data_IF_277487220993
#
_entry.id   IF_277487220993
#
_cell.length_a   1.000
_cell.length_b   1.000
_cell.length_c   1.000
_cell.angle_alpha   90.00
_cell.angle_beta   90.00
_cell.angle_gamma   90.00
#
_symmetry.space_group_name_H-M   'P 1'
#
loop_
_entity.id
_entity.type
_entity.pdbx_description
1 polymer ?
#
# COMPACT_ATOMS: atom_id res chain seq x y z
N UNK A 1 -0.90 -5.97 -8.18
CA UNK A 1 -1.86 -5.79 -7.18
C UNK A 1 -0.98 -5.45 -6.15
N UNK A 2 -1.18 -3.96 -5.36
CA UNK A 2 -0.41 -4.01 -4.05
C UNK A 2 -1.31 -4.38 -3.28
N UNK A 3 -0.34 -5.19 -2.27
CA UNK A 3 -0.47 -5.78 -1.26
C UNK A 3 -0.63 -4.76 -0.31
N UNK A 4 -2.06 -4.81 0.20
CA UNK A 4 -2.16 -3.47 1.60
C UNK A 4 -1.47 -3.53 3.13
N UNK A 5 -1.16 -2.51 3.86
CA UNK A 5 -0.22 -2.96 4.95
C UNK A 5 -0.72 -3.51 6.10
N UNK A 6 -2.23 -3.59 5.67
CA UNK A 6 -3.22 -4.48 6.78
C UNK A 6 -3.46 -5.67 6.64
N UNK A 7 -2.71 -6.34 5.32
CA UNK A 7 -2.24 -7.69 5.77
C UNK A 7 -1.16 -8.00 5.84
N UNK A 8 -1.25 -8.51 7.21
CA UNK A 8 0.11 -9.62 7.91
C UNK A 8 0.94 -9.86 6.70
N UNK A 9 2.56 -10.00 6.84
CA UNK A 9 3.36 -10.60 5.87
C UNK A 9 3.44 -12.25 6.61
N UNK A 10 2.80 -12.47 7.78
CA UNK A 10 2.62 -14.17 7.85
C UNK A 10 1.63 -14.59 7.01
N UNK A 11 0.53 -13.82 6.57
CA UNK A 11 -0.65 -14.25 6.12
C UNK A 11 0.26 -14.66 4.73
N UNK A 12 0.51 -13.61 3.87
CA UNK A 12 1.16 -13.57 2.72
C UNK A 12 2.23 -14.85 2.78
N UNK A 13 2.77 -14.79 3.44
CA UNK A 13 3.79 -16.49 3.58
C UNK A 13 3.15 -17.00 3.73
N UNK A 14 2.40 -17.51 4.66
CA UNK A 14 1.32 -18.57 4.69
C UNK A 14 0.60 -19.62 3.60
N UNK A 15 0.10 -18.53 2.57
CA UNK A 15 -1.01 -19.05 1.45
C UNK A 15 0.19 -18.91 0.42
N UNK A 16 1.76 -18.10 0.58
CA UNK A 16 2.77 -18.18 -0.39
C UNK A 16 2.77 -19.69 -1.09
N UNK A 17 2.45 -20.05 -2.50
CA UNK A 17 2.79 -21.57 -2.96
C UNK A 17 4.08 -21.64 -2.49
N UNK A 18 4.52 -23.50 -2.43
CA UNK A 18 5.94 -23.88 -1.83
C UNK A 18 6.62 -23.28 -3.43
N UNK A 19 8.15 -23.70 -3.04
CA UNK A 19 9.04 -23.65 -4.02
C UNK A 19 8.99 -25.17 -4.81
N UNK A 20 8.71 -26.13 -4.62
CA UNK A 20 8.54 -27.30 -5.33
C UNK A 20 7.30 -27.08 -6.12
N UNK A 21 5.94 -26.93 -5.16
CA UNK A 21 4.81 -26.27 -6.19
C UNK A 21 4.85 -25.81 -7.62
N UNK A 22 5.64 -24.66 -7.36
CA UNK A 22 5.87 -24.26 -8.41
C UNK A 22 6.97 -24.46 -9.62
N UNK A 23 7.54 -25.75 -9.05
CA UNK A 23 8.37 -26.73 -10.06
C UNK A 23 7.42 -27.55 -10.50
N UNK A 24 6.21 -28.05 -10.71
CA UNK A 24 5.36 -28.80 -10.94
C UNK A 24 5.17 -28.70 -12.27
N UNK A 25 5.33 -29.54 -13.98
CA UNK A 25 4.72 -29.38 -15.01
C UNK A 25 3.69 -28.63 -15.29
N UNK A 26 2.69 -28.80 -14.53
CA UNK A 26 1.56 -28.40 -14.94
C UNK A 26 1.88 -26.75 -14.51
N UNK A 27 2.31 -26.27 -13.44
CA UNK A 27 2.58 -24.85 -12.85
C UNK A 27 3.32 -24.05 -14.19
N UNK A 28 4.54 -24.28 -14.25
CA UNK A 28 5.30 -23.82 -15.36
C UNK A 28 4.57 -22.89 -16.78
N UNK A 29 3.77 -23.40 -16.93
CA UNK A 29 3.10 -22.89 -18.28
C UNK A 29 1.78 -22.40 -18.13
N UNK A 30 1.47 -21.48 -16.72
CA UNK A 30 0.04 -20.72 -16.47
C UNK A 30 0.80 -19.73 -16.85
N UNK A 31 -0.60 -18.81 -17.79
CA UNK A 31 -0.93 -17.58 -18.11
C UNK A 31 -1.02 -16.40 -16.78
N UNK A 32 -1.80 -17.24 -15.97
CA UNK A 32 -1.88 -16.17 -15.04
C UNK A 32 -1.35 -16.72 -13.77
N UNK A 33 -0.95 -16.18 -12.70
CA UNK A 33 -0.17 -16.40 -11.54
C UNK A 33 -0.91 -15.21 -10.54
N UNK A 34 -1.96 -15.68 -9.85
CA UNK A 34 -2.55 -15.00 -8.52
C UNK A 34 -1.82 -13.98 -7.83
N UNK A 35 -1.18 -15.06 -7.47
CA UNK A 35 -0.08 -15.36 -6.08
C UNK A 35 1.04 -14.02 -6.92
N UNK A 36 1.27 -14.15 -8.03
CA UNK A 36 2.35 -12.89 -8.47
C UNK A 36 1.53 -11.13 -8.28
N UNK A 37 1.97 -10.38 -6.88
CA UNK A 37 1.89 -9.62 -6.28
C UNK A 37 2.13 -8.21 -7.64
N UNK A 38 3.37 -8.82 -8.20
CA UNK A 38 3.95 -7.70 -9.30
C UNK A 38 3.10 -7.69 -10.49
N UNK A 39 2.10 -8.72 -10.98
CA UNK A 39 1.40 -8.68 -12.40
C UNK A 39 1.21 -7.58 -13.43
N UNK A 40 1.13 -6.16 -12.26
CA UNK A 40 0.36 -5.05 -12.90
C UNK A 40 1.26 -4.00 -12.62
N UNK A 41 2.69 -4.36 -12.19
CA UNK A 41 3.81 -3.41 -12.23
C UNK A 41 4.13 -2.43 -13.34
N UNK A 42 3.60 -3.11 -14.43
CA UNK A 42 4.00 -2.36 -15.81
C UNK A 42 2.96 -1.62 -16.34
N UNK A 43 1.24 -1.65 -15.70
CA UNK A 43 0.53 -1.37 -16.03
C UNK A 43 -0.04 0.00 -15.82
N UNK A 44 -0.31 0.89 -16.52
CA UNK A 44 -0.75 2.72 -15.87
C UNK A 44 -1.46 2.57 -15.14
N UNK A 45 -1.60 3.69 -13.84
CA UNK A 45 -2.55 3.11 -12.66
C UNK A 45 -3.28 3.84 -13.18
N UNK A 46 -4.60 3.10 -11.86
CA UNK A 46 -5.81 4.37 -12.03
C UNK A 46 -5.96 5.49 -11.76
N UNK A 47 -6.82 6.54 -12.26
CA UNK A 47 -7.25 7.88 -12.55
C UNK A 47 -7.55 8.07 -10.96
N UNK A 48 -7.46 7.07 -10.13
CA UNK A 48 -7.76 6.62 -8.58
C UNK A 48 -6.74 7.26 -8.11
N UNK A 49 -5.42 6.50 -8.21
CA UNK A 49 -4.14 6.39 -7.61
C UNK A 49 -3.57 7.74 -8.07
N UNK A 50 -3.38 7.59 -9.50
CA UNK A 50 -3.11 9.57 -9.45
C UNK A 50 -3.56 10.51 -8.92
N UNK A 51 -4.78 10.15 -9.02
CA UNK A 51 -5.27 11.62 -7.39
C UNK A 51 -4.47 11.50 -6.79
N UNK A 52 -4.96 10.34 -5.59
CA UNK A 52 -3.87 10.14 -4.55
C UNK A 52 -2.47 10.72 -4.27
N UNK A 53 -1.94 10.36 -5.56
CA UNK A 53 -0.51 11.19 -5.74
C UNK A 53 -0.13 12.52 -5.61
N UNK A 54 -1.59 13.11 -6.06
CA UNK A 54 -1.91 14.79 -5.92
C UNK A 54 -2.02 14.86 -4.59
N UNK A 55 -2.61 14.43 -3.92
CA UNK A 55 -3.56 14.64 -2.89
C UNK A 55 -2.24 14.53 -1.61
N UNK A 56 -1.19 13.26 -2.07
CA UNK A 56 0.01 13.61 -1.31
C UNK A 56 0.90 14.52 -1.54
N UNK A 57 0.75 14.82 -2.70
CA UNK A 57 2.07 16.00 -2.50
C UNK A 57 1.67 17.28 -2.38
N UNK A 58 0.43 17.84 -1.73
CA UNK A 58 -0.47 18.81 -0.94
C UNK A 58 -0.91 18.78 0.00
N UNK A 59 -0.80 17.60 0.88
CA UNK A 59 -1.33 17.26 1.78
C UNK A 59 -0.99 18.60 3.08
N UNK A 60 0.22 18.73 3.00
CA UNK A 60 1.19 20.07 4.20
C UNK A 60 0.12 21.03 3.94
N UNK A 61 -0.92 21.52 2.36
CA UNK A 61 -1.41 22.61 3.00
C UNK A 61 -2.70 21.97 2.69
N UNK A 62 -3.39 20.91 2.44
CA UNK A 62 -4.87 20.58 2.77
C UNK A 62 -4.67 18.94 3.24
N UNK A 63 -4.44 19.06 4.38
CA UNK A 63 -4.49 17.80 5.22
C UNK A 63 -5.92 16.89 4.83
N UNK A 64 -6.72 16.23 3.94
CA UNK A 64 -7.52 15.28 4.34
C UNK A 64 -7.53 13.78 4.10
N UNK A 65 -7.90 13.77 5.24
CA UNK A 65 -7.46 11.81 5.46
C UNK A 65 -9.32 11.46 5.62
N UNK A 66 -9.53 12.01 6.11
CA UNK A 66 -11.09 11.35 6.63
C UNK A 66 -11.96 11.56 6.01
N UNK A 67 -12.28 12.87 5.11
CA UNK A 67 -12.68 13.36 3.56
C UNK A 67 -12.67 11.74 2.79
N UNK A 68 -11.72 11.19 2.46
CA UNK A 68 -11.54 10.40 1.49
C UNK A 68 -12.76 9.06 1.75
N UNK A 69 -13.25 9.08 0.38
CA UNK A 69 -14.62 8.16 0.75
C UNK A 69 -14.56 6.56 0.48
N UNK A 70 -13.44 6.19 0.86
CA UNK A 70 -13.01 4.53 1.03
C UNK A 70 -11.64 4.47 2.05
N UNK A 71 -12.18 3.00 2.87
CA UNK A 71 -10.64 3.03 3.62
C UNK A 71 -9.99 2.79 3.08
N UNK A 72 -9.93 1.52 1.47
CA UNK A 72 -8.65 1.75 0.75
C UNK A 72 -7.91 2.71 0.53
N UNK A 73 -8.77 3.69 0.27
CA UNK A 73 -7.92 5.31 -0.59
C UNK A 73 -7.19 5.57 0.94
N UNK A 74 -7.57 5.83 2.20
CA UNK A 74 -6.82 6.45 3.04
C UNK A 74 -5.41 5.25 3.17
N UNK A 75 -5.77 4.12 3.34
CA UNK A 75 -4.45 2.71 3.68
C UNK A 75 -3.63 3.55 2.54
N UNK A 76 -3.99 3.83 1.17
CA UNK A 76 -3.27 4.14 0.84
C UNK A 76 -2.30 5.58 0.30
N UNK A 77 -3.43 6.18 1.10
CA UNK A 77 -3.00 7.90 1.22
C UNK A 77 -1.56 7.24 2.50
N UNK A 78 -1.90 6.65 3.35
CA UNK A 78 -1.26 6.46 4.45
C UNK A 78 0.27 5.79 4.75
N UNK A 79 0.13 4.70 3.51
CA UNK A 79 0.94 4.29 3.10
C UNK A 79 2.29 5.08 1.98
N UNK A 80 2.02 6.29 1.58
CA UNK A 80 2.30 6.51 0.37
C UNK A 80 2.99 8.35 1.07
N UNK A 81 2.17 8.62 2.53
CA UNK A 81 2.82 10.24 3.17
C UNK A 81 4.14 10.23 3.43
N UNK A 82 4.82 11.20 3.33
CA UNK A 82 6.05 11.23 3.73
C UNK A 82 5.99 11.22 5.08
N UNK A 83 7.38 10.47 5.78
CA UNK A 83 6.94 10.71 7.64
C UNK A 83 8.14 11.82 8.11
N UNK A 84 8.34 13.05 7.18
CA UNK A 84 9.17 13.82 7.45
C UNK A 84 7.87 15.51 7.49
N UNK A 85 6.62 14.98 7.44
CA UNK A 85 5.77 15.83 7.96
C UNK A 85 5.87 16.33 9.57
N UNK A 86 5.19 18.09 9.75
CA UNK A 86 5.21 19.15 10.88
C UNK A 86 4.45 17.68 11.57
N UNK A 87 4.62 17.64 12.97
CA UNK A 87 3.64 16.93 14.13
C UNK A 87 2.65 17.45 14.32
N UNK A 88 2.59 19.16 14.14
CA UNK A 88 1.83 19.79 14.62
C UNK A 88 -0.14 19.66 13.25
N UNK A 89 0.70 19.13 12.09
CA UNK A 89 -0.32 18.87 11.08
C UNK A 89 -1.04 17.25 11.37
N UNK A 90 0.20 16.51 11.31
CA UNK A 90 -0.11 14.98 11.77
C UNK A 90 -0.75 14.22 13.05
N UNK A 91 -0.43 14.91 13.82
CA UNK A 91 -0.83 14.49 15.28
C UNK A 91 -2.41 14.45 15.46
N UNK A 92 -3.21 15.75 14.73
CA UNK A 92 -4.53 15.85 14.82
C UNK A 92 -5.29 15.18 13.98
N UNK A 93 -4.66 14.69 12.99
CA UNK A 93 -5.52 14.11 11.35
C UNK A 93 -5.11 12.68 11.40
N UNK A 94 -3.71 12.05 11.84
CA UNK A 94 -3.18 10.63 11.59
C UNK A 94 -3.58 10.12 12.68
N UNK A 95 -4.76 9.43 13.03
CA UNK A 95 -4.77 8.17 14.42
C UNK A 95 -4.32 6.74 14.19
N UNK A 96 -3.66 6.72 12.62
CA UNK A 96 -3.40 5.33 12.50
C UNK A 96 -1.95 5.10 12.74
N UNK A 97 -1.79 3.84 13.83
CA UNK A 97 -0.24 3.65 13.66
C UNK A 97 0.68 3.33 12.89
N UNK A 98 0.20 2.83 11.89
CA UNK A 98 1.15 2.13 10.91
C UNK A 98 1.89 3.78 10.39
N UNK A 99 1.56 4.73 10.28
CA UNK A 99 2.05 5.65 9.62
C UNK A 99 3.54 6.20 10.60
N UNK A 100 2.76 6.30 12.16
CA UNK A 100 3.44 6.58 12.93
C UNK A 100 4.78 5.09 13.31
N UNK A 101 3.90 4.65 13.06
CA UNK A 101 5.72 2.96 12.77
C UNK A 101 6.67 3.82 12.13
N UNK A 102 6.17 3.89 10.89
CA UNK A 102 7.26 4.39 9.56
C UNK A 102 7.98 5.46 10.41
N UNK A 103 7.22 6.48 10.78
CA UNK A 103 7.63 7.92 10.96
C UNK A 103 8.90 7.39 11.97
N UNK A 104 8.56 6.64 13.18
CA UNK A 104 9.66 6.10 14.09
C UNK A 104 10.64 5.62 13.45
N UNK A 105 10.83 4.68 12.45
CA UNK A 105 11.84 3.94 12.05
C UNK A 105 12.98 4.79 10.69
N UNK A 106 12.50 5.96 10.10
CA UNK A 106 12.58 6.88 9.45
C UNK A 106 13.53 7.65 9.96
N UNK A 107 13.68 7.79 11.89
CA UNK A 107 14.55 8.73 12.64
C UNK A 107 15.43 7.92 13.34
#
# INVERSE_FOLDING_TARGET
MRLPHTISKNVVAAYRCSPETSLLPQEQGRTLRAEDASWDDGVIPDLKILALRIIVSTWKDNPVLEDLPTCADRDVLLETLPTDLPFELTIPRIEDEFYWERAAKDR
#
